data_IF_213906228600
#
_entry.id   IF_213906228600
#
_cell.length_a   1.000
_cell.length_b   1.000
_cell.length_c   1.000
_cell.angle_alpha   90.00
_cell.angle_beta   90.00
_cell.angle_gamma   90.00
#
_symmetry.space_group_name_H-M   'P 1'
#
loop_
_entity.id
_entity.type
_entity.pdbx_description
1 polymer ?
#
# COMPACT_ATOMS: atom_id res chain seq x y z
N UNK A 1 -3.64 -18.09 13.01
CA UNK A 1 -2.75 -19.63 13.02
C UNK A 1 -1.86 -19.39 14.00
N UNK A 2 -2.17 -19.53 15.43
CA UNK A 2 -2.19 -19.32 17.17
C UNK A 2 -0.70 -20.23 17.30
N UNK A 3 -0.48 -21.40 16.33
CA UNK A 3 0.14 -22.53 16.51
C UNK A 3 1.18 -22.78 15.78
N UNK A 4 1.76 -21.78 14.91
CA UNK A 4 2.96 -21.76 14.25
C UNK A 4 4.00 -20.79 15.13
N UNK A 5 5.00 -21.10 15.52
CA UNK A 5 6.01 -20.16 15.77
C UNK A 5 6.33 -19.68 14.87
N UNK A 6 6.59 -17.73 14.83
CA UNK A 6 7.40 -17.16 13.47
C UNK A 6 9.05 -17.58 13.27
N UNK A 7 9.17 -17.94 12.11
CA UNK A 7 10.25 -18.21 11.53
C UNK A 7 11.64 -17.29 12.36
N UNK A 8 12.60 -17.66 12.87
CA UNK A 8 13.73 -16.05 13.44
C UNK A 8 14.24 -15.84 12.31
N UNK A 9 14.29 -14.22 11.97
CA UNK A 9 14.41 -13.73 10.78
C UNK A 9 13.88 -13.19 10.01
N UNK A 10 12.13 -13.85 9.70
CA UNK A 10 11.46 -13.24 8.51
C UNK A 10 10.34 -12.03 9.28
N UNK A 11 10.44 -11.18 8.79
CA UNK A 11 9.96 -10.13 9.25
C UNK A 11 8.22 -10.48 8.31
N UNK A 12 7.09 -9.84 9.07
CA UNK A 12 5.83 -9.81 8.40
C UNK A 12 5.43 -8.88 6.96
N UNK A 13 4.77 -9.02 5.94
CA UNK A 13 4.82 -8.38 5.23
C UNK A 13 4.24 -6.81 5.30
N UNK A 14 3.66 -6.53 6.49
CA UNK A 14 3.71 -5.49 7.16
C UNK A 14 4.98 -4.51 7.52
N UNK A 15 5.87 -5.10 7.66
CA UNK A 15 7.12 -4.90 8.29
C UNK A 15 8.20 -4.71 7.04
N UNK A 16 7.90 -5.63 6.31
CA UNK A 16 8.73 -5.98 4.96
C UNK A 16 8.57 -4.25 4.27
N UNK A 17 7.27 -4.04 4.17
CA UNK A 17 6.94 -2.61 3.72
C UNK A 17 6.88 -1.26 3.99
N UNK A 18 6.42 -1.20 5.61
CA UNK A 18 7.19 -0.42 6.24
C UNK A 18 8.54 -0.28 6.16
N UNK A 19 9.27 -1.21 6.36
CA UNK A 19 10.84 -1.34 6.23
C UNK A 19 11.42 -0.58 4.86
N UNK A 20 10.74 -1.13 3.86
CA UNK A 20 11.10 -0.55 2.52
C UNK A 20 10.78 0.90 2.10
N UNK A 21 9.84 1.41 2.70
CA UNK A 21 9.26 2.86 2.84
C UNK A 21 10.18 3.72 3.46
N UNK A 22 10.40 3.34 4.54
CA UNK A 22 10.89 3.90 5.67
C UNK A 22 12.67 4.06 5.70
N UNK A 23 12.88 3.47 5.14
CA UNK A 23 14.54 3.60 4.65
C UNK A 23 15.27 3.77 3.23
N UNK A 24 14.09 3.23 2.39
CA UNK A 24 14.47 4.36 1.36
C UNK A 24 15.76 5.47 1.21
N UNK A 25 16.41 6.07 0.53
CA UNK A 25 17.05 7.26 0.38
C UNK A 25 16.95 8.22 -0.32
N UNK A 26 16.39 7.15 -1.59
CA UNK A 26 16.79 8.07 -3.37
C UNK A 26 15.33 7.46 -3.81
N UNK A 27 15.36 6.21 -3.96
CA UNK A 27 13.82 5.48 -4.47
C UNK A 27 13.15 5.19 -3.94
N UNK A 28 11.69 5.52 -4.42
CA UNK A 28 10.70 3.82 -4.13
C UNK A 28 9.46 3.74 -4.90
N UNK A 29 9.86 2.22 -5.99
CA UNK A 29 8.90 2.27 -6.73
C UNK A 29 7.79 1.34 -6.56
N UNK A 30 6.41 1.36 -7.13
CA UNK A 30 5.86 0.57 -6.60
C UNK A 30 4.46 0.38 -7.28
N UNK A 31 4.70 -0.87 -7.77
CA UNK A 31 3.35 -1.15 -8.42
C UNK A 31 2.29 -1.82 -7.71
N UNK A 32 0.99 -1.42 -8.45
CA UNK A 32 -0.12 -2.05 -6.89
C UNK A 32 -1.46 -2.09 -7.74
N UNK A 33 -1.87 -2.69 -7.44
CA UNK A 33 -3.89 -2.67 -8.23
C UNK A 33 -4.74 -1.80 -7.45
N UNK A 34 -4.57 -1.69 -6.37
CA UNK A 34 -5.74 -0.65 -5.55
C UNK A 34 -5.01 -0.01 -4.02
N UNK A 35 -5.15 0.43 -3.20
CA UNK A 35 -5.04 1.13 -2.26
C UNK A 35 -5.62 1.62 -0.98
N UNK A 36 -5.35 1.11 0.16
CA UNK A 36 -6.41 0.64 1.06
C UNK A 36 -5.96 0.28 2.26
N UNK A 37 -4.52 1.09 2.80
CA UNK A 37 -3.73 1.01 4.10
C UNK A 37 -4.52 1.81 5.11
N UNK A 38 -5.51 3.11 4.79
CA UNK A 38 -5.91 3.85 5.35
C UNK A 38 -7.35 3.26 5.62
N UNK A 39 -7.65 2.73 6.78
CA UNK A 39 -9.12 1.91 7.37
C UNK A 39 -10.41 2.68 7.22
N UNK A 40 -11.49 2.59 6.98
CA UNK A 40 -12.78 3.54 6.80
C UNK A 40 -13.88 2.76 7.47
N UNK A 41 -14.39 2.68 8.81
CA UNK A 41 -15.19 1.75 9.68
C UNK A 41 -16.54 3.15 9.43
N UNK A 42 -16.22 4.17 9.45
CA UNK A 42 -17.27 5.00 9.07
C UNK A 42 -17.47 5.57 7.57
N UNK A 43 -17.47 4.86 6.32
CA UNK A 43 -17.47 5.04 5.10
C UNK A 43 -18.79 3.91 5.08
N UNK A 44 -19.92 4.12 4.88
CA UNK A 44 -20.85 2.94 4.73
C UNK A 44 -20.88 2.43 3.16
N UNK A 45 -19.70 3.36 2.26
CA UNK A 45 -19.51 2.28 1.21
C UNK A 45 -18.49 1.20 1.38
N UNK A 46 -17.13 0.97 2.25
CA UNK A 46 -15.99 0.63 2.87
C UNK A 46 -16.69 -0.25 3.13
N UNK A 47 -15.66 -1.41 2.56
CA UNK A 47 -15.75 -2.86 3.38
C UNK A 47 -15.58 -3.16 4.46
N UNK A 48 -15.09 -2.06 5.44
CA UNK A 48 -14.73 -1.96 6.86
C UNK A 48 -16.34 -1.11 7.45
N UNK A 49 -17.12 -0.86 7.20
CA UNK A 49 -17.70 0.06 8.03
C UNK A 49 -18.72 -1.01 8.88
N UNK A 50 -19.12 -0.28 10.08
CA UNK A 50 -19.53 -1.07 11.30
C UNK A 50 -18.71 -1.71 11.92
N UNK A 51 -17.40 -1.74 11.83
CA UNK A 51 -16.81 -2.57 13.19
C UNK A 51 -16.08 -1.32 13.57
N UNK A 52 -15.69 -1.73 15.16
CA UNK A 52 -15.43 -0.66 16.07
C UNK A 52 -14.07 -0.54 16.33
N UNK A 53 -13.40 0.63 16.66
CA UNK A 53 -12.20 0.83 16.59
C UNK A 53 -11.60 -0.17 17.45
N UNK A 54 -12.12 -0.96 18.24
CA UNK A 54 -11.71 -2.06 18.44
C UNK A 54 -11.40 -3.83 17.91
N UNK A 55 -12.41 -3.86 16.96
CA UNK A 55 -12.74 -4.42 15.96
C UNK A 55 -11.39 -3.90 14.81
N UNK A 56 -11.20 -3.33 14.94
CA UNK A 56 -9.83 -2.71 13.65
C UNK A 56 -8.48 -2.98 14.01
N UNK A 57 -8.69 -2.71 15.62
CA UNK A 57 -7.47 -3.31 16.18
C UNK A 57 -7.07 -4.51 16.28
N UNK A 58 -8.01 -5.44 16.10
CA UNK A 58 -7.84 -6.49 16.39
C UNK A 58 -7.79 -7.48 15.15
N UNK A 59 -8.23 -6.38 14.16
CA UNK A 59 -8.05 -6.87 13.03
C UNK A 59 -6.69 -6.55 12.14
N UNK A 60 -5.73 -5.59 12.73
CA UNK A 60 -4.53 -5.50 12.56
C UNK A 60 -4.48 -4.34 11.67
N UNK A 61 -5.61 -3.23 11.50
CA UNK A 61 -5.44 -2.13 11.00
C UNK A 61 -4.62 -0.79 11.11
N UNK A 62 -3.97 -1.14 12.11
CA UNK A 62 -2.96 -0.84 12.54
C UNK A 62 -1.64 -0.79 11.83
N UNK A 63 -1.43 -2.02 11.22
CA UNK A 63 -0.19 -2.40 10.18
C UNK A 63 -0.60 -1.35 9.25
N UNK A 64 -1.86 -1.14 8.31
CA UNK A 64 -1.64 -0.34 7.25
C UNK A 64 -1.49 1.22 7.62
N UNK A 65 -2.02 1.27 8.80
CA UNK A 65 -1.56 2.95 8.69
C UNK A 65 -0.01 3.02 8.76
N UNK A 66 0.69 2.26 9.64
CA UNK A 66 2.22 2.36 10.22
C UNK A 66 2.76 2.54 8.28
N UNK A 67 2.19 1.36 7.56
CA UNK A 67 3.11 1.54 6.23
C UNK A 67 2.94 2.56 5.74
N UNK A 68 1.32 2.91 5.30
CA UNK A 68 0.81 4.31 4.97
C UNK A 68 1.88 5.65 5.72
N UNK A 69 2.26 5.15 6.84
CA UNK A 69 2.87 6.80 7.75
C UNK A 69 4.20 6.65 7.12
N UNK A 70 4.83 5.76 6.65
CA UNK A 70 6.27 5.28 6.40
C UNK A 70 5.76 5.84 5.02
N UNK A 71 5.55 5.61 3.84
CA UNK A 71 5.47 5.89 2.78
C UNK A 71 5.30 8.33 2.70
N UNK A 72 4.14 8.74 3.48
CA UNK A 72 4.53 9.54 3.82
C UNK A 72 5.52 10.48 4.09
N UNK A 73 6.20 9.79 5.29
CA UNK A 73 7.53 10.10 5.70
C UNK A 73 8.71 9.68 4.79
N UNK A 74 8.67 9.18 3.74
CA UNK A 74 9.48 9.23 2.81
C UNK A 74 9.13 10.07 1.50
N UNK A 75 7.85 10.30 1.12
CA UNK A 75 7.72 11.20 0.37
C UNK A 75 7.89 12.21 0.89
N UNK A 76 8.00 12.70 2.12
CA UNK A 76 8.35 14.28 3.08
C UNK A 76 10.22 14.10 2.81
N UNK A 77 11.00 13.24 2.90
CA UNK A 77 12.39 13.12 3.01
C UNK A 77 12.69 13.54 1.68
N UNK A 78 11.76 13.86 0.74
CA UNK A 78 11.74 14.36 -0.92
C UNK A 78 12.71 13.33 -1.57
N UNK A 79 12.53 12.11 -1.60
CA UNK A 79 12.91 10.92 -2.08
C UNK A 79 12.17 10.37 -3.10
N UNK A 80 12.67 10.30 -4.84
CA UNK A 80 12.11 9.85 -5.80
C UNK A 80 10.93 8.50 -5.58
N UNK A 81 9.69 8.82 -5.21
CA UNK A 81 8.61 8.08 -5.51
C UNK A 81 7.98 8.09 -6.96
N UNK A 82 7.77 6.54 -7.30
CA UNK A 82 6.90 6.13 -8.70
C UNK A 82 6.01 5.25 -8.24
N UNK A 83 4.83 5.62 -8.44
CA UNK A 83 3.34 4.53 -8.21
C UNK A 83 2.77 4.28 -9.92
N UNK A 84 2.88 3.12 -9.66
CA UNK A 84 2.07 2.43 -11.53
C UNK A 84 1.04 1.84 -10.78
N UNK A 85 -0.01 2.12 -11.00
CA UNK A 85 -1.39 1.03 -10.24
C UNK A 85 -2.71 1.12 -11.72
N UNK A 86 -3.50 0.67 -11.20
CA UNK A 86 -4.83 0.28 -11.83
C UNK A 86 -5.62 1.58 -10.97
N UNK A 87 -6.69 2.05 -11.59
CA UNK A 87 -7.34 2.73 -11.38
C UNK A 87 -8.21 2.12 -9.87
N UNK A 88 -8.27 0.95 -9.10
CA UNK A 88 -8.54 0.61 -8.30
C UNK A 88 -9.98 -0.11 -7.92
N UNK A 89 -10.51 0.12 -6.60
CA UNK A 89 -12.29 -0.07 -7.04
C UNK A 89 -12.50 0.62 -5.40
N UNK A 90 -14.11 0.97 -5.92
CA UNK A 90 -14.95 1.55 -4.95
C UNK A 90 -14.54 0.75 -3.37
N UNK A 91 -14.77 2.02 -2.87
CA UNK A 91 -15.53 3.56 -2.89
C UNK A 91 -14.64 4.38 -3.28
N UNK A 92 -13.02 4.07 -3.20
CA UNK A 92 -11.98 5.13 -2.68
C UNK A 92 -11.12 5.02 -4.64
N UNK A 93 -11.46 4.20 -4.91
CA UNK A 93 -10.65 4.03 -6.44
C UNK A 93 -8.51 4.18 -6.29
N UNK A 94 -8.16 5.31 -6.66
CA UNK A 94 -6.60 6.00 -6.46
C UNK A 94 -6.84 6.79 -5.25
N UNK A 95 -7.93 7.23 -4.68
CA UNK A 95 -7.52 8.55 -3.46
C UNK A 95 -6.59 8.39 -2.92
N UNK A 96 -6.41 7.40 -2.29
CA UNK A 96 -5.09 6.96 -1.10
C UNK A 96 -4.04 7.53 -2.22
N UNK A 97 -3.55 6.92 -2.82
CA UNK A 97 -2.32 7.25 -3.46
C UNK A 97 -1.95 8.58 -4.62
N UNK A 98 -3.20 8.94 -4.92
CA UNK A 98 -3.58 10.49 -5.04
C UNK A 98 -3.35 11.37 -3.97
N UNK A 99 -3.98 11.35 -3.00
CA UNK A 99 -3.39 12.15 -1.46
C UNK A 99 -1.91 11.77 -1.03
N UNK A 100 -1.39 11.05 -1.43
CA UNK A 100 0.14 11.15 -1.55
C UNK A 100 0.87 12.01 -1.85
N UNK A 101 0.50 11.63 -2.94
CA UNK A 101 1.23 12.35 -4.80
C UNK A 101 0.77 14.07 -4.25
N UNK A 102 -0.17 14.36 -3.60
CA UNK A 102 -0.63 16.09 -3.69
C UNK A 102 0.11 16.78 -3.08
N UNK A 103 0.61 17.98 -3.85
CA UNK A 103 1.45 18.76 -2.83
C UNK A 103 2.99 18.11 -3.09
N UNK A 104 3.01 16.74 -3.79
CA UNK A 104 4.54 16.69 -3.55
C UNK A 104 4.96 16.41 -4.94
N UNK A 105 6.21 16.69 -5.48
CA UNK A 105 6.71 17.11 -6.75
C UNK A 105 7.64 15.75 -6.72
N UNK A 106 8.10 15.08 -5.79
CA UNK A 106 8.93 13.92 -5.41
C UNK A 106 8.22 12.61 -5.78
N UNK A 107 6.61 13.05 -5.87
CA UNK A 107 5.27 11.64 -5.62
C UNK A 107 5.31 11.37 -7.68
N UNK A 108 5.74 10.48 -8.13
CA UNK A 108 4.79 10.62 -9.52
C UNK A 108 3.89 9.36 -9.15
N UNK A 109 2.72 9.79 -9.34
CA UNK A 109 1.37 8.78 -9.99
C UNK A 109 0.73 8.50 -11.42
N UNK A 110 1.11 7.53 -11.55
CA UNK A 110 0.47 6.70 -12.91
C UNK A 110 -0.50 5.82 -12.45
N UNK A 111 -1.54 6.09 -13.45
CA UNK A 111 -2.85 5.11 -13.58
C UNK A 111 -2.55 4.84 -14.98
N UNK A 112 -2.82 3.35 -14.66
CA UNK A 112 -2.49 2.37 -16.03
C UNK A 112 -4.27 1.69 -16.49
N UNK A 113 -4.80 2.14 -17.48
CA UNK A 113 -5.95 1.41 -18.29
C UNK A 113 -5.62 0.71 -19.17
N UNK A 114 -4.86 -0.66 -18.74
CA UNK A 114 -5.01 -1.59 -19.45
C UNK A 114 -6.01 -2.12 -21.08
N UNK A 115 -7.54 -1.82 -20.14
CA UNK A 115 -8.59 -1.95 -20.76
C UNK A 115 -8.83 -0.86 -21.97
N UNK A 116 -7.98 0.22 -21.96
CA UNK A 116 -8.16 1.47 -23.57
C UNK A 116 -6.79 0.93 -24.21
N UNK A 117 -6.37 0.09 -24.17
CA UNK A 117 -5.54 -0.49 -25.02
C UNK A 117 -5.78 -1.43 -25.36
N UNK A 118 -6.44 -2.97 -24.77
CA UNK A 118 -6.36 -4.15 -25.37
C UNK A 118 -7.62 -4.11 -24.69
N UNK A 119 -8.47 -3.77 -24.55
CA UNK A 119 -9.77 -3.74 -24.15
C UNK A 119 -10.54 -4.61 -23.21
N UNK A 120 -9.45 -5.24 -22.36
CA UNK A 120 -9.68 -5.43 -21.01
C UNK A 120 -8.18 -5.69 -20.43
N UNK A 121 -8.46 -5.71 -19.32
CA UNK A 121 -6.79 -5.87 -18.57
C UNK A 121 -6.91 -5.16 -17.26
N UNK A 122 -5.86 -5.50 -16.06
CA UNK A 122 -5.73 -4.51 -14.81
C UNK A 122 -4.34 -4.83 -14.77
N UNK A 123 -3.44 -3.74 -13.63
CA UNK A 123 -2.21 -3.96 -13.05
C UNK A 123 -2.70 -4.95 -11.98
N UNK A 124 -1.94 -5.65 -11.86
CA UNK A 124 -2.57 -7.44 -10.53
C UNK A 124 -1.05 -7.39 -9.99
N UNK A 125 0.52 -6.64 -10.34
CA UNK A 125 1.02 -6.89 -9.45
C UNK A 125 1.72 -6.16 -8.20
N UNK A 126 2.33 -6.92 -7.32
CA UNK A 126 2.51 -6.16 -5.64
C UNK A 126 4.04 -6.41 -5.74
N UNK A 127 4.07 -4.74 -6.11
CA UNK A 127 5.88 -4.99 -6.13
C UNK A 127 6.13 -3.64 -5.68
N UNK A 128 7.81 -3.75 -4.88
CA UNK A 128 7.83 -2.42 -4.22
C UNK A 128 9.68 -2.78 -4.35
N UNK A 129 9.89 -1.41 -4.76
CA UNK A 129 11.43 -1.58 -5.41
C UNK A 129 11.79 -0.39 -4.63
N UNK A 130 12.69 -0.47 -3.18
CA UNK A 130 13.33 0.49 -2.52
C UNK A 130 15.24 0.88 -3.01
N UNK A 131 15.56 1.87 -3.45
CA UNK A 131 16.72 2.43 -3.49
C UNK A 131 17.46 1.27 -5.02
N UNK A 132 16.45 0.66 -5.60
CA UNK A 132 17.06 -0.34 -6.83
C UNK A 132 17.76 -1.45 -6.04
N UNK A 133 17.24 -2.06 -5.29
CA UNK A 133 18.67 -2.99 -4.19
C UNK A 133 17.55 -3.93 -3.87
N UNK A 134 16.74 -3.41 -2.84
CA UNK A 134 15.54 -4.04 -1.55
C UNK A 134 13.81 -4.43 -2.29
N UNK A 135 13.75 -5.27 -2.15
CA UNK A 135 12.47 -5.85 -3.29
C UNK A 135 11.69 -6.46 -2.38
N UNK A 136 10.41 -6.19 -2.54
CA UNK A 136 9.38 -7.26 -2.19
C UNK A 136 8.51 -7.49 -3.61
N UNK A 137 7.50 -8.60 -4.04
CA UNK A 137 7.09 -9.29 -5.04
C UNK A 137 6.86 -9.92 -4.10
N UNK A 138 5.39 -10.08 -4.06
CA UNK A 138 4.38 -11.80 -3.40
C UNK A 138 2.72 -11.21 -3.77
N UNK A 139 2.04 -11.49 -2.65
CA UNK A 139 1.13 -11.75 -2.78
C UNK A 139 -0.14 -10.55 -2.18
N UNK A 140 0.38 -10.15 -1.07
CA UNK A 140 -0.34 -8.67 -0.45
C UNK A 140 -0.91 -7.96 -1.47
N UNK A 141 -1.91 -7.62 -1.15
CA UNK A 141 -2.40 -6.01 -1.85
C UNK A 141 -1.71 -4.68 -0.96
N UNK A 142 -1.91 -4.09 -1.67
CA UNK A 142 -1.25 -2.17 -0.93
C UNK A 142 -2.67 -2.13 -0.48
N UNK A 143 -3.53 -3.14 0.80
CA UNK A 143 -4.39 -2.95 1.96
C UNK A 143 -3.70 -3.03 3.28
N UNK A 144 -4.67 -2.49 4.12
CA UNK A 144 -4.48 -2.73 5.64
C UNK A 144 -5.26 -4.54 5.99
N UNK A 145 -5.84 -5.07 5.23
CA UNK A 145 -6.34 -6.55 5.64
C UNK A 145 -5.46 -7.57 5.12
N UNK A 146 -4.40 -7.55 3.89
CA UNK A 146 -3.27 -7.94 3.80
C UNK A 146 -1.96 -8.22 4.18
N UNK A 147 -1.72 -7.72 5.55
CA UNK A 147 -1.03 -7.31 6.21
C UNK A 147 -0.71 -8.43 7.57
N UNK A 148 -1.57 -9.14 7.77
CA UNK A 148 -2.09 -9.84 8.80
C UNK A 148 -2.18 -10.97 9.34
#
# INVERSE_FOLDING_TARGET
MPHLSRIPGVLSTGDVLQWLSGNATKSLDILAQYWQFLPQPNNPKSGDYGFSKSDMRRFGADEGRRVYKALENAADRKIKIRIVQHSGFAPDFDQESADLAAGRPNVENATVLFEDWWGSGVVHAKVWISDKKDVYIGSANNDWKSLT
#
